data_IF_578849936470
#
_entry.id   IF_578849936470
#
_cell.length_a   1.000
_cell.length_b   1.000
_cell.length_c   1.000
_cell.angle_alpha   90.00
_cell.angle_beta   90.00
_cell.angle_gamma   90.00
#
_symmetry.space_group_name_H-M   'P 1'
#
loop_
_entity.id
_entity.type
_entity.pdbx_description
1 polymer ?
#
# COMPACT_ATOMS: atom_id res chain seq x y z
N UNK A 1 26.70 13.11 -8.34
CA UNK A 1 25.28 13.16 -8.14
C UNK A 1 23.85 12.76 -8.14
N UNK A 2 23.37 12.23 -7.74
CA UNK A 2 21.84 10.97 -7.82
C UNK A 2 20.98 11.19 -6.72
N UNK A 3 19.90 10.61 -6.92
CA UNK A 3 18.45 10.67 -6.60
C UNK A 3 18.59 8.97 -5.89
N UNK A 4 17.64 9.26 -4.61
CA UNK A 4 17.46 7.87 -3.83
C UNK A 4 16.30 7.81 -3.97
N UNK A 5 15.53 6.59 -4.43
CA UNK A 5 13.92 6.16 -4.29
C UNK A 5 13.56 5.08 -3.30
N UNK A 6 13.04 5.79 -2.43
CA UNK A 6 12.42 4.28 -1.30
C UNK A 6 10.87 4.00 -1.48
N UNK A 7 10.91 3.23 -0.72
CA UNK A 7 9.48 3.09 -0.45
C UNK A 7 8.83 3.56 0.23
N UNK A 8 7.08 3.61 0.32
CA UNK A 8 6.33 4.32 1.24
C UNK A 8 5.07 3.31 1.23
N UNK A 9 4.71 4.00 2.52
CA UNK A 9 3.38 3.21 2.97
C UNK A 9 1.89 3.52 1.56
N UNK A 10 1.36 2.25 1.40
CA UNK A 10 0.46 2.48 0.27
C UNK A 10 -0.35 3.97 0.09
N UNK A 11 -0.22 4.04 -0.78
CA UNK A 11 -1.11 5.15 -1.12
C UNK A 11 -0.41 7.10 -1.19
N UNK A 12 0.75 6.75 -0.60
CA UNK A 12 1.87 7.88 -0.26
C UNK A 12 2.63 7.85 -1.83
N UNK A 13 2.76 7.00 -2.30
CA UNK A 13 3.80 7.43 -3.46
C UNK A 13 3.24 7.52 -5.03
N UNK A 14 4.38 7.33 -5.46
CA UNK A 14 3.77 7.54 -7.31
C UNK A 14 3.41 6.80 -7.78
N UNK A 15 2.53 5.74 -7.33
CA UNK A 15 2.03 4.51 -7.81
C UNK A 15 0.44 4.80 -7.71
N UNK A 16 -0.23 4.80 -9.39
CA UNK A 16 -1.39 4.86 -9.29
C UNK A 16 -2.45 3.91 -9.28
N UNK A 17 -2.74 3.93 -7.78
CA UNK A 17 -3.16 2.85 -7.28
C UNK A 17 -5.07 3.16 -7.64
N UNK A 18 -5.29 3.98 -8.00
CA UNK A 18 -7.09 4.09 -8.26
C UNK A 18 -6.93 3.97 -9.42
N UNK A 19 -6.27 4.26 -10.63
CA UNK A 19 -6.66 3.34 -11.52
C UNK A 19 -6.11 1.96 -11.57
N UNK A 20 -4.87 1.56 -10.97
CA UNK A 20 -5.08 0.02 -11.21
C UNK A 20 -6.63 -0.41 -11.08
N UNK A 21 -7.31 -0.07 -9.42
CA UNK A 21 -8.81 -0.47 -8.92
C UNK A 21 -9.30 -0.27 -10.28
N UNK A 22 -9.76 1.03 -10.57
CA UNK A 22 -10.48 1.37 -11.62
C UNK A 22 -10.68 0.20 -12.99
N UNK A 23 -9.42 -0.34 -13.57
CA UNK A 23 -9.21 -0.90 -14.31
C UNK A 23 -9.22 -2.72 -14.38
N UNK A 24 -9.30 -3.17 -12.85
CA UNK A 24 -9.61 -4.40 -12.38
C UNK A 24 -11.40 -4.35 -12.79
N UNK A 25 -11.77 -3.27 -12.08
CA UNK A 25 -13.04 -3.30 -11.74
C UNK A 25 -13.76 -3.45 -13.18
N UNK A 26 -13.42 -2.42 -13.98
CA UNK A 26 -13.93 -2.61 -15.51
C UNK A 26 -13.65 -4.18 -16.71
N UNK A 27 -12.88 -4.68 -16.17
CA UNK A 27 -12.22 -5.71 -16.63
C UNK A 27 -13.42 -7.22 -15.84
N UNK A 28 -14.22 -7.00 -14.73
CA UNK A 28 -15.01 -7.67 -14.02
C UNK A 28 -14.09 -8.31 -13.00
N UNK A 29 -13.10 -8.17 -12.82
CA UNK A 29 -12.31 -8.19 -11.54
C UNK A 29 -12.75 -7.44 -10.00
N UNK A 30 -13.95 -7.32 -9.67
CA UNK A 30 -14.26 -6.63 -8.64
C UNK A 30 -14.46 -7.55 -7.70
N UNK A 31 -13.84 -6.00 -5.98
CA UNK A 31 -14.42 -7.03 -4.95
C UNK A 31 -15.72 -7.40 -4.97
N UNK A 32 -16.47 -8.41 -4.31
CA UNK A 32 -15.30 -9.19 -2.87
C UNK A 32 -14.79 -10.30 -3.80
N UNK A 33 -14.24 -10.42 -4.95
CA UNK A 33 -13.51 -11.62 -5.36
C UNK A 33 -12.27 -11.79 -5.50
N UNK A 34 -11.88 -10.71 -4.91
CA UNK A 34 -10.42 -10.40 -4.90
C UNK A 34 -10.06 -10.41 -3.81
N UNK A 35 -8.39 -11.10 -3.46
CA UNK A 35 -7.81 -11.16 -2.22
C UNK A 35 -6.18 -9.84 -2.40
N UNK A 36 -6.42 -9.03 -1.57
CA UNK A 36 -5.54 -8.06 -1.68
C UNK A 36 -4.37 -8.10 -0.70
N UNK A 37 -3.02 -8.22 -1.21
CA UNK A 37 -1.69 -8.80 0.14
C UNK A 37 -1.13 -7.12 0.36
N UNK A 38 -1.04 -7.15 1.18
CA UNK A 38 0.29 -6.04 1.65
C UNK A 38 1.99 -6.38 1.92
N UNK A 39 2.38 -6.11 0.72
CA UNK A 39 3.73 -6.83 0.85
C UNK A 39 4.55 -5.01 1.25
N UNK A 40 5.36 -4.79 1.63
CA UNK A 40 6.18 -4.12 2.31
C UNK A 40 8.17 -4.78 2.85
N UNK A 41 8.71 -3.55 2.21
CA UNK A 41 10.12 -3.55 2.44
C UNK A 41 10.22 -2.14 2.87
N UNK A 42 10.55 -2.00 4.56
CA UNK A 42 10.86 -0.68 4.37
C UNK A 42 12.84 -0.43 4.42
N UNK A 43 13.58 0.51 4.19
CA UNK A 43 14.71 1.29 4.01
C UNK A 43 15.19 0.62 5.38
N UNK A 44 16.58 0.61 5.06
CA UNK A 44 17.19 -0.01 6.32
C UNK A 44 17.55 1.24 7.17
N UNK A 45 17.38 0.87 8.50
CA UNK A 45 17.38 1.77 10.05
C UNK A 45 18.68 1.31 10.32
N UNK A 46 19.17 1.98 11.92
CA UNK A 46 20.27 2.05 12.17
C UNK A 46 20.02 0.77 13.54
N UNK A 47 19.00 0.85 13.81
CA UNK A 47 18.93 0.05 14.56
C UNK A 47 17.17 -1.14 14.51
N UNK A 48 17.13 -2.64 15.76
CA UNK A 48 16.70 -3.25 15.30
C UNK A 48 15.08 -2.35 15.99
N UNK A 49 15.04 -1.65 16.71
CA UNK A 49 13.71 -1.10 17.58
C UNK A 49 13.45 0.05 16.52
N UNK A 50 14.07 0.68 15.68
CA UNK A 50 13.62 1.47 14.35
C UNK A 50 13.38 1.11 13.57
N UNK A 51 13.67 -0.23 12.91
CA UNK A 51 13.08 -1.23 11.85
C UNK A 51 11.61 -1.97 12.27
N UNK A 52 11.49 -2.12 13.46
CA UNK A 52 10.24 -2.49 14.03
C UNK A 52 9.33 -1.15 13.96
N UNK A 53 9.61 -0.29 14.58
CA UNK A 53 8.75 1.01 14.37
C UNK A 53 8.10 1.31 13.22
N UNK A 54 9.22 1.36 12.13
CA UNK A 54 8.91 1.61 10.48
C UNK A 54 8.20 0.91 10.04
N UNK A 55 8.29 -0.63 10.16
CA UNK A 55 7.88 -1.33 9.49
C UNK A 55 6.35 -1.50 10.00
N UNK A 56 6.24 -1.51 11.15
CA UNK A 56 4.67 -1.43 12.31
C UNK A 56 4.02 0.02 11.62
N UNK A 57 4.46 1.11 11.58
CA UNK A 57 4.05 2.26 10.65
C UNK A 57 3.72 2.27 9.56
N UNK A 58 4.07 1.50 9.03
CA UNK A 58 4.09 1.03 7.34
C UNK A 58 2.37 0.47 7.43
N UNK A 59 2.86 -0.72 8.08
CA UNK A 59 1.77 -1.68 8.35
C UNK A 59 0.37 -1.15 8.40
N UNK A 60 0.53 -0.66 9.01
CA UNK A 60 -1.48 -0.01 10.12
C UNK A 60 -1.30 1.30 8.97
N UNK A 61 -0.63 1.97 8.45
CA UNK A 61 -0.96 3.22 7.43
C UNK A 61 -1.52 2.70 6.28
N UNK A 62 -0.85 1.90 5.77
CA UNK A 62 -1.25 1.24 4.21
C UNK A 62 -2.49 0.39 4.53
N UNK A 63 -3.00 -0.58 5.73
CA UNK A 63 -3.71 -1.30 5.73
C UNK A 63 -4.84 -0.20 6.24
N UNK A 64 -5.18 0.64 7.06
CA UNK A 64 -6.32 1.70 6.94
C UNK A 64 -6.26 2.36 5.87
N UNK A 65 -5.42 2.34 4.81
CA UNK A 65 -5.54 3.36 3.51
C UNK A 65 -6.33 2.34 2.80
N UNK A 66 -5.93 1.21 2.59
CA UNK A 66 -6.50 0.43 2.18
C UNK A 66 -8.41 -0.27 2.07
N UNK A 67 -8.57 -0.34 3.82
CA UNK A 67 -9.58 -0.45 4.34
C UNK A 67 -10.57 0.37 3.71
N UNK A 68 -9.99 2.08 3.83
CA UNK A 68 -10.98 2.98 2.97
C UNK A 68 -11.14 2.98 1.39
N UNK A 69 -10.06 2.32 1.36
CA UNK A 69 -10.49 2.29 -0.29
C UNK A 69 -11.82 1.14 -0.63
N UNK A 70 -11.21 -0.16 -0.08
CA UNK A 70 -11.81 -1.37 -0.51
C UNK A 70 -13.64 -0.65 0.30
N UNK A 71 -13.55 -0.38 1.27
CA UNK A 71 -14.91 0.19 1.58
C UNK A 71 -15.74 1.18 0.43
N UNK A 72 -14.98 1.44 -0.56
CA UNK A 72 -15.67 2.63 -1.29
C UNK A 72 -15.83 1.69 -2.68
N UNK A 73 -15.31 0.45 -3.09
CA UNK A 73 -15.17 -0.40 -3.90
C UNK A 73 -16.46 -1.38 -3.63
N UNK A 74 -16.89 -1.59 -2.80
CA UNK A 74 -18.07 -2.71 -2.06
C UNK A 74 -19.26 -2.01 -2.18
N UNK A 75 -20.01 -2.29 -2.87
CA UNK A 75 -21.31 -1.37 -2.80
C UNK A 75 -22.10 -1.50 -1.59
#
# INVERSE_FOLDING_TARGET
>A
MGFLVEGCPVGQGIVDLQGTLRSLDEAGVSMPRLSVILEQWSPEQPDIEQVLMLERHWAETSFQYMQRVAAKLLP
#
